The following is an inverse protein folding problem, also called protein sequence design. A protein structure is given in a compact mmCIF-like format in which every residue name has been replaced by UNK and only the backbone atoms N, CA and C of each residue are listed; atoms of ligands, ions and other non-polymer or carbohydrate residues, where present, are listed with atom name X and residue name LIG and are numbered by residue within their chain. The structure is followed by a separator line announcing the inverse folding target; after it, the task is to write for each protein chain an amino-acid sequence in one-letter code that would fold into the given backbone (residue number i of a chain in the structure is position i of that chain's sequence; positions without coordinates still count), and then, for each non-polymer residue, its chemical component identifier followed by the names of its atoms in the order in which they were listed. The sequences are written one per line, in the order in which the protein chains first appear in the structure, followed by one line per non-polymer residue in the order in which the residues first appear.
data_IF_900023687779
#
_entry.id   IF_900023687779
#
_cell.length_a   1.000
_cell.length_b   1.000
_cell.length_c   1.000
_cell.angle_alpha   90.00
_cell.angle_beta   90.00
_cell.angle_gamma   90.00
#
_symmetry.space_group_name_H-M   'P 1'
#
loop_
_entity.id
_entity.type
_entity.pdbx_description
1 polymer ?
#
# COMPACT_ATOMS: atom_id res chain seq x y z
N UNK A 1 -18.67 1.80 -30.64
CA UNK A 1 -17.78 1.88 -29.42
C UNK A 1 -17.55 0.57 -28.56
N UNK A 2 -16.11 0.15 -28.97
CA UNK A 2 -15.52 -1.13 -27.80
C UNK A 2 -16.15 -1.05 -26.87
N UNK A 3 -16.97 -2.15 -26.10
CA UNK A 3 -17.26 -2.66 -25.01
C UNK A 3 -15.93 -2.58 -23.82
N UNK A 4 -15.66 -1.66 -22.59
CA UNK A 4 -14.44 -1.91 -21.95
C UNK A 4 -13.81 -3.40 -21.88
N UNK A 5 -12.99 -3.87 -21.66
CA UNK A 5 -12.41 -5.36 -21.16
C UNK A 5 -12.07 -5.07 -19.57
N UNK A 6 -12.84 -5.90 -18.91
CA UNK A 6 -13.05 -6.08 -17.43
C UNK A 6 -12.40 -7.41 -17.31
N UNK A 7 -11.19 -7.27 -16.55
CA UNK A 7 -10.51 -8.42 -15.53
C UNK A 7 -10.48 -8.74 -14.23
N UNK A 8 -11.65 -9.53 -13.75
CA UNK A 8 -11.13 -9.87 -12.14
C UNK A 8 -9.65 -10.89 -11.80
N UNK A 9 -9.50 -10.78 -11.02
CA UNK A 9 -7.84 -10.76 -10.58
C UNK A 9 -7.77 -11.45 -9.04
N UNK A 10 -7.45 -12.51 -8.96
CA UNK A 10 -7.43 -13.19 -7.36
C UNK A 10 -6.04 -14.02 -7.28
N UNK A 11 -5.64 -13.01 -6.41
CA UNK A 11 -4.61 -13.53 -5.85
C UNK A 11 -4.71 -15.01 -4.81
N UNK A 12 -4.02 -15.95 -5.17
CA UNK A 12 -4.65 -17.33 -4.00
C UNK A 12 -3.19 -18.17 -3.86
N UNK A 13 -2.90 -18.35 -2.31
CA UNK A 13 -2.12 -19.12 -1.89
C UNK A 13 -2.96 -20.22 -0.60
N UNK A 14 -2.69 -22.17 -0.86
CA UNK A 14 -3.83 -22.11 -0.29
C UNK A 14 -5.22 -21.81 -0.02
N UNK A 15 -6.00 -21.64 -1.03
CA UNK A 15 -7.59 -21.05 -0.96
C UNK A 15 -8.23 -22.01 -1.38
N UNK A 16 -7.79 -23.67 -1.73
CA UNK A 16 -8.75 -24.64 -2.54
C UNK A 16 -9.98 -24.37 -2.05
N UNK A 17 -10.26 -24.13 -0.82
CA UNK A 17 -11.66 -24.12 0.19
C UNK A 17 -12.95 -23.17 -0.27
N UNK A 18 -12.36 -22.76 -0.69
CA UNK A 18 -12.84 -20.56 -1.14
C UNK A 18 -12.99 -20.62 -2.60
N UNK A 19 -11.85 -21.13 -3.35
CA UNK A 19 -11.80 -19.82 -4.66
C UNK A 19 -12.95 -20.41 -5.47
N UNK A 20 -13.81 -21.56 -5.75
CA UNK A 20 -14.45 -22.41 -6.72
C UNK A 20 -15.57 -20.95 -6.18
N UNK A 21 -16.32 -21.29 -4.91
CA UNK A 21 -17.25 -20.48 -4.95
C UNK A 21 -17.00 -18.46 -5.50
N UNK A 22 -15.87 -18.20 -4.89
CA UNK A 22 -15.92 -16.79 -5.23
C UNK A 22 -15.20 -16.74 -7.08
N UNK A 23 -15.22 -17.85 -7.21
CA UNK A 23 -15.18 -17.36 -8.93
C UNK A 23 -16.78 -17.59 -9.49
N UNK A 24 -17.76 -18.50 -8.93
CA UNK A 24 -19.04 -18.60 -9.23
C UNK A 24 -19.62 -17.15 -9.38
N UNK A 25 -19.02 -16.67 -7.79
CA UNK A 25 -20.02 -15.35 -7.43
C UNK A 25 -19.82 -14.40 -8.54
N UNK A 26 -18.45 -14.19 -8.02
CA UNK A 26 -17.95 -12.79 -9.46
C UNK A 26 -18.83 -13.39 -10.83
N UNK A 27 -18.19 -14.78 -11.14
CA UNK A 27 -19.34 -14.51 -12.98
C UNK A 27 -20.65 -14.28 -12.57
N UNK A 28 -21.35 -14.72 -11.37
CA UNK A 28 -22.60 -14.49 -11.84
C UNK A 28 -22.97 -12.98 -11.49
N UNK A 29 -21.70 -12.09 -10.45
CA UNK A 29 -22.26 -10.45 -10.26
C UNK A 29 -21.14 -9.80 -12.20
N UNK A 30 -20.69 -10.59 -12.56
CA UNK A 30 -20.33 -9.68 -13.71
C UNK A 30 -19.68 -11.02 -14.65
N UNK A 31 -20.63 -11.45 -15.69
CA UNK A 31 -20.65 -12.50 -16.54
C UNK A 31 -19.85 -12.00 -17.93
N UNK A 32 -19.50 -10.85 -18.01
CA UNK A 32 -18.84 -10.52 -19.01
C UNK A 32 -17.29 -10.16 -18.64
N UNK A 33 -16.66 -10.34 -17.30
CA UNK A 33 -15.38 -10.37 -16.75
C UNK A 33 -14.89 -11.46 -17.39
N UNK A 34 -13.11 -11.52 -17.80
CA UNK A 34 -12.50 -12.23 -18.07
C UNK A 34 -11.93 -12.55 -16.18
N UNK A 35 -12.30 -13.99 -15.48
CA UNK A 35 -11.63 -14.15 -14.27
C UNK A 35 -10.24 -15.09 -14.19
N UNK A 36 -9.45 -14.43 -13.92
CA UNK A 36 -8.10 -14.86 -13.80
C UNK A 36 -7.75 -15.26 -12.38
N UNK A 37 -7.09 -16.70 -11.85
CA UNK A 37 -6.73 -16.58 -10.52
C UNK A 37 -4.78 -17.39 -11.21
N UNK A 38 -4.18 -16.36 -9.96
CA UNK A 38 -3.02 -16.50 -9.87
C UNK A 38 -2.73 -17.37 -8.77
N UNK A 39 -2.36 -18.36 -9.13
CA UNK A 39 -1.81 -19.63 -7.72
C UNK A 39 -0.12 -18.64 -7.95
N UNK A 40 -0.34 -19.15 -6.59
CA UNK A 40 1.28 -18.53 -5.95
C UNK A 40 2.20 -19.58 -5.02
N UNK A 41 2.16 -20.75 -5.57
CA UNK A 41 2.49 -21.72 -5.11
C UNK A 41 1.90 -22.69 -4.22
N UNK A 42 0.67 -22.72 -4.27
CA UNK A 42 -0.06 -23.75 -3.64
C UNK A 42 0.23 -25.11 -2.93
N UNK A 43 0.20 -25.80 -2.24
CA UNK A 43 0.31 -26.84 -1.70
C UNK A 43 -0.60 -27.71 -1.85
N UNK A 44 -1.74 -27.27 -1.98
CA UNK A 44 -2.86 -27.79 -2.14
C UNK A 44 -3.63 -28.07 -3.62
N UNK A 45 -4.89 -28.25 -3.75
CA UNK A 45 -5.63 -28.20 -4.88
C UNK A 45 -6.38 -26.78 -5.57
N UNK A 46 -5.74 -25.49 -5.22
CA UNK A 46 -5.99 -23.96 -5.10
C UNK A 46 -5.97 -24.33 -6.74
N UNK A 47 -4.78 -24.45 -7.51
CA UNK A 47 -5.15 -24.34 -9.04
C UNK A 47 -5.89 -25.09 -9.65
N UNK A 48 -6.15 -26.25 -9.04
CA UNK A 48 -7.05 -27.61 -9.69
C UNK A 48 -8.55 -26.80 -10.06
N UNK A 49 -8.94 -26.67 -8.92
CA UNK A 49 -10.14 -26.20 -8.14
C UNK A 49 -10.31 -24.78 -8.96
N UNK A 50 -9.35 -24.29 -8.91
CA UNK A 50 -10.08 -22.40 -9.94
C UNK A 50 -10.18 -22.49 -11.35
N UNK A 51 -9.50 -24.05 -11.88
CA UNK A 51 -9.01 -24.62 -13.05
C UNK A 51 -10.93 -25.05 -13.75
N UNK A 52 -11.46 -25.71 -12.77
CA UNK A 52 -12.52 -26.86 -12.84
C UNK A 52 -13.94 -25.79 -12.74
N UNK A 53 -13.18 -24.48 -11.89
CA UNK A 53 -14.89 -23.48 -11.80
C UNK A 53 -14.60 -22.34 -12.77
N UNK A 54 -13.79 -22.78 -13.77
CA UNK A 54 -13.48 -21.95 -15.32
C UNK A 54 -12.92 -20.87 -15.13
N UNK A 55 -12.30 -20.47 -14.36
CA UNK A 55 -11.10 -19.64 -14.44
C UNK A 55 -9.75 -19.78 -15.49
N UNK A 56 -9.14 -18.50 -15.60
CA UNK A 56 -7.94 -18.62 -16.34
C UNK A 56 -6.91 -19.09 -15.06
N UNK A 57 -6.23 -19.76 -14.84
CA UNK A 57 -5.13 -19.83 -13.88
C UNK A 57 -3.92 -19.79 -14.40
N UNK A 58 -3.04 -18.69 -13.61
CA UNK A 58 -1.71 -18.56 -13.64
C UNK A 58 -0.98 -18.64 -12.88
N UNK A 59 0.35 -19.07 -12.66
CA UNK A 59 1.38 -19.55 -11.73
C UNK A 59 2.10 -18.42 -11.70
N UNK A 60 2.41 -17.73 -10.28
CA UNK A 60 3.73 -17.22 -10.01
C UNK A 60 4.80 -17.77 -8.77
N UNK A 61 5.64 -17.84 -9.55
CA UNK A 61 6.65 -18.79 -8.73
C UNK A 61 7.45 -18.24 -7.67
N UNK A 62 7.77 -17.26 -7.80
CA UNK A 62 8.01 -16.28 -6.17
C UNK A 62 6.95 -15.65 -5.23
N UNK A 63 7.10 -15.94 -4.08
CA UNK A 63 6.53 -16.58 -3.38
C UNK A 63 6.43 -15.52 -2.63
N UNK A 64 5.18 -14.56 -2.70
CA UNK A 64 4.76 -13.33 -2.18
C UNK A 64 3.83 -12.22 -2.73
N UNK A 65 2.46 -12.33 -1.87
CA UNK A 65 0.81 -11.22 -2.88
C UNK A 65 1.80 -10.25 -3.97
N UNK A 66 2.53 -9.19 -3.54
CA UNK A 66 3.47 -8.15 -4.16
C UNK A 66 3.86 -9.12 -5.64
N UNK A 67 4.12 -10.41 -5.49
CA UNK A 67 5.04 -10.60 -7.01
C UNK A 67 4.07 -11.02 -8.04
N UNK A 68 2.90 -11.55 -6.97
CA UNK A 68 1.43 -11.95 -8.05
C UNK A 68 1.09 -10.87 -8.90
N UNK A 69 0.71 -9.70 -7.75
CA UNK A 69 0.01 -8.60 -7.99
C UNK A 69 1.05 -8.05 -9.42
N UNK A 70 2.08 -7.88 -9.23
CA UNK A 70 2.95 -7.01 -10.37
C UNK A 70 2.74 -8.22 -11.92
N UNK A 71 3.06 -9.85 -11.88
CA UNK A 71 2.36 -10.49 -12.67
C UNK A 71 1.12 -10.40 -13.59
N UNK A 72 0.31 -9.87 -12.41
CA UNK A 72 -1.06 -10.05 -12.85
C UNK A 72 -1.07 -8.22 -13.71
N UNK A 73 -0.74 -7.46 -12.89
CA UNK A 73 -0.75 -5.90 -14.07
C UNK A 73 0.78 -6.15 -15.09
N UNK A 74 1.42 -7.26 -14.85
CA UNK A 74 1.98 -7.42 -16.32
C UNK A 74 1.54 -7.98 -17.44
N UNK A 75 0.72 -8.92 -16.80
CA UNK A 75 0.75 -10.30 -18.16
C UNK A 75 -0.80 -9.89 -18.30
N UNK A 76 -1.87 -9.01 -17.64
CA UNK A 76 -3.24 -8.76 -18.31
C UNK A 76 -3.22 -7.32 -18.75
N UNK A 77 -4.20 -7.48 -19.76
CA UNK A 77 -4.64 -6.32 -20.76
C UNK A 77 -6.02 -6.11 -20.02
N UNK A 78 -6.39 -5.35 -19.45
CA UNK A 78 -8.01 -4.46 -19.57
C UNK A 78 -8.19 -2.91 -19.54
N UNK A 79 -9.42 -2.93 -19.40
CA UNK A 79 -9.71 -1.40 -18.95
C UNK A 79 -9.89 -1.07 -17.59
N UNK A 80 -10.53 -2.01 -17.12
CA UNK A 80 -10.71 -2.25 -15.34
C UNK A 80 -10.39 -3.78 -14.86
N UNK A 81 -9.41 -3.33 -14.09
CA UNK A 81 -9.06 -4.19 -13.11
C UNK A 81 -9.70 -4.48 -11.89
N UNK A 82 -10.55 -5.55 -11.50
CA UNK A 82 -10.96 -5.74 -10.13
C UNK A 82 -9.94 -6.47 -9.31
N UNK A 83 -9.69 -6.40 -7.95
CA UNK A 83 -8.54 -7.46 -7.66
C UNK A 83 -9.74 -7.49 -6.21
N UNK A 84 -9.49 -9.20 -6.23
CA UNK A 84 -10.38 -9.32 -4.55
C UNK A 84 -9.13 -10.67 -4.33
N UNK A 85 -9.20 -10.96 -2.51
CA UNK A 85 -8.50 -12.12 -2.25
C UNK A 85 -9.25 -13.14 -2.71
N UNK A 86 -8.87 -14.22 -2.79
CA UNK A 86 -9.59 -15.45 -2.43
C UNK A 86 -10.26 -16.26 -1.96
N UNK A 87 -10.28 -15.91 -0.74
CA UNK A 87 -11.06 -16.43 0.85
C UNK A 87 -12.09 -15.82 1.09
N UNK A 88 -12.75 -15.91 0.18
CA UNK A 88 -14.51 -15.79 0.02
C UNK A 88 -15.15 -14.41 1.67
N UNK A 89 -14.17 -13.99 2.01
CA UNK A 89 -14.36 -12.65 2.63
C UNK A 89 -15.20 -11.07 2.47
N UNK A 90 -15.00 -11.27 0.91
CA UNK A 90 -15.71 -10.30 0.08
C UNK A 90 -16.61 -10.60 -0.31
N UNK A 91 -17.81 -9.67 -0.54
CA UNK A 91 -19.02 -9.64 -1.60
C UNK A 91 -18.75 -9.49 -3.00
N UNK A 92 -18.71 -10.56 -3.63
CA UNK A 92 -18.92 -10.25 -5.14
C UNK A 92 -20.02 -9.17 -5.22
N UNK A 93 -21.31 -9.44 -4.86
CA UNK A 93 -21.66 -8.59 -5.54
C UNK A 93 -21.90 -7.09 -5.66
N UNK A 94 -20.93 -6.63 -4.91
CA UNK A 94 -20.42 -5.25 -4.60
C UNK A 94 -19.81 -4.63 -5.81
N UNK A 95 -19.06 -5.85 -6.87
CA UNK A 95 -18.45 -5.87 -8.07
C UNK A 95 -18.68 -4.70 -9.27
N UNK A 96 -20.40 -5.00 -9.70
CA UNK A 96 -20.82 -4.15 -10.67
C UNK A 96 -20.65 -2.11 -10.02
N UNK A 97 -21.53 -2.41 -9.05
CA UNK A 97 -21.18 -0.79 -8.23
C UNK A 97 -20.02 -0.16 -8.32
N UNK A 98 -18.96 -1.15 -8.14
CA UNK A 98 -17.73 -0.56 -7.83
C UNK A 98 -16.94 -0.12 -8.90
N UNK A 99 -17.27 -0.96 -10.09
CA UNK A 99 -17.16 -0.89 -11.72
C UNK A 99 -17.59 0.39 -11.99
N UNK A 100 -19.08 0.29 -11.92
CA UNK A 100 -19.96 1.26 -12.17
C UNK A 100 -19.59 2.88 -12.00
N UNK A 101 -19.13 2.88 -10.36
CA UNK A 101 -18.71 3.97 -9.71
C UNK A 101 -17.02 4.49 -10.55
N UNK A 102 -16.44 3.68 -10.70
CA UNK A 102 -14.99 4.16 -11.53
C UNK A 102 -15.53 4.47 -13.20
N UNK A 103 -16.62 3.49 -13.57
CA UNK A 103 -16.66 3.87 -15.16
C UNK A 103 -17.65 5.18 -15.47
N UNK A 104 -18.02 5.50 -14.39
CA UNK A 104 -18.96 7.09 -14.49
C UNK A 104 -18.52 8.21 -14.26
N UNK A 105 -17.42 8.04 -13.02
CA UNK A 105 -16.34 9.00 -12.77
C UNK A 105 -15.08 8.96 -12.86
N UNK A 106 -14.40 10.25 -12.82
CA UNK A 106 -12.91 9.99 -13.36
C UNK A 106 -12.09 9.19 -12.22
N UNK A 107 -12.48 8.39 -11.64
CA UNK A 107 -12.18 7.72 -10.58
C UNK A 107 -10.74 6.54 -11.05
N UNK A 108 -9.21 6.59 -10.43
CA UNK A 108 -8.30 5.55 -11.24
C UNK A 108 -8.45 4.77 -10.05
N UNK A 109 -8.88 4.61 -9.03
CA UNK A 109 -9.22 3.82 -8.00
C UNK A 109 -10.28 3.57 -6.98
N UNK A 110 -11.20 2.92 -7.17
CA UNK A 110 -12.57 2.19 -6.09
C UNK A 110 -11.81 1.59 -4.82
N UNK A 111 -12.10 1.58 -3.80
CA UNK A 111 -11.46 1.20 -2.87
C UNK A 111 -13.28 0.25 -1.93
N UNK A 112 -12.73 -0.65 -1.57
CA UNK A 112 -13.70 -1.43 -0.74
C UNK A 112 -13.51 -1.10 0.45
N UNK A 113 -14.38 -0.35 1.64
CA UNK A 113 -14.05 0.16 2.83
C UNK A 113 -14.47 -1.36 3.43
N UNK A 114 -14.47 -2.09 4.24
CA UNK A 114 -14.67 -3.03 4.87
C UNK A 114 -15.56 -2.46 6.10
N UNK A 115 -16.79 -2.84 6.09
CA UNK A 115 -17.69 -2.96 7.01
C UNK A 115 -18.30 -4.12 7.68
N UNK A 116 -17.33 -4.40 9.36
CA UNK A 116 -17.16 -5.70 9.93
C UNK A 116 -19.05 -6.24 10.30
N UNK A 117 -19.44 -7.16 9.96
CA UNK A 117 -20.64 -7.59 9.99
C UNK A 117 -20.90 -8.81 11.26
N UNK A 118 -19.74 -8.85 11.77
CA UNK A 118 -19.52 -10.23 13.15
C UNK A 118 -18.01 -9.38 14.22
N UNK A 119 -18.31 -9.29 15.08
CA UNK A 119 -17.50 -8.77 16.34
C UNK A 119 -15.76 -9.74 16.24
N UNK A 120 -16.52 -11.04 15.60
CA UNK A 120 -15.29 -11.92 15.49
C UNK A 120 -14.10 -12.07 14.43
N UNK A 121 -14.32 -11.07 13.55
CA UNK A 121 -13.96 -11.30 12.25
C UNK A 121 -12.53 -10.53 12.33
N UNK A 122 -12.00 -9.66 13.36
CA UNK A 122 -11.18 -8.72 13.33
C UNK A 122 -10.76 -9.00 14.91
N UNK A 123 -9.43 -9.59 14.91
CA UNK A 123 -8.50 -9.80 16.33
C UNK A 123 -7.80 -8.03 16.58
N UNK A 124 -7.96 -7.58 17.90
CA UNK A 124 -7.70 -6.46 18.03
C UNK A 124 -6.07 -5.64 18.15
N UNK A 125 -5.49 -7.01 17.55
CA UNK A 125 -3.85 -6.19 17.50
C UNK A 125 -4.03 -5.41 15.32
N UNK A 126 -5.48 -6.29 14.94
CA UNK A 126 -5.08 -5.48 14.00
C UNK A 126 -5.46 -4.54 13.53
N UNK A 127 -6.92 -4.29 14.73
CA UNK A 127 -7.44 -3.07 14.50
C UNK A 127 -6.37 -1.69 15.26
N UNK A 128 -5.62 -1.52 15.48
CA UNK A 128 -4.78 -0.92 15.92
C UNK A 128 -3.90 -0.59 15.09
N UNK A 129 -3.04 -1.68 14.48
CA UNK A 129 -2.33 -1.85 13.45
C UNK A 129 -2.86 -1.11 12.14
N UNK A 130 -4.02 -1.56 11.84
CA UNK A 130 -4.54 -0.76 10.66
C UNK A 130 -4.62 0.68 10.71
N UNK A 131 -5.14 1.03 12.41
CA UNK A 131 -5.33 2.23 12.61
C UNK A 131 -4.15 3.35 12.82
N UNK A 132 -3.32 2.70 13.21
CA UNK A 132 -2.16 3.40 13.35
C UNK A 132 -1.13 3.75 11.98
N UNK A 133 -1.31 2.71 10.78
CA UNK A 133 -0.76 2.82 9.12
C UNK A 133 -1.76 3.84 9.10
N UNK A 134 -3.11 3.76 8.72
CA UNK A 134 -3.51 5.01 8.31
C UNK A 134 -3.74 6.35 8.67
N UNK A 135 -3.66 6.07 10.25
CA UNK A 135 -2.97 7.59 10.76
C UNK A 135 -1.82 8.10 10.45
N UNK A 136 -1.02 7.27 10.05
CA UNK A 136 0.63 7.66 9.70
C UNK A 136 0.38 8.18 7.86
N UNK A 137 -0.60 7.49 7.55
CA UNK A 137 -0.39 7.69 5.65
C UNK A 137 -1.41 9.46 5.82
N UNK A 138 -2.54 9.20 6.64
CA UNK A 138 -3.12 10.56 6.64
C UNK A 138 -2.37 11.90 6.81
N UNK A 139 -1.20 11.62 7.97
CA UNK A 139 -0.81 12.90 8.35
C UNK A 139 0.76 12.96 7.54
N UNK A 140 0.66 12.05 6.59
CA UNK A 140 1.67 12.18 5.26
C UNK A 140 1.12 12.59 3.96
N UNK A 141 0.07 12.30 3.47
CA UNK A 141 -0.85 12.69 2.18
C UNK A 141 -2.12 13.16 2.45
N UNK A 142 -2.36 13.14 3.87
CA UNK A 142 -4.26 14.12 3.92
C UNK A 142 -5.39 12.95 4.63
N UNK A 143 -6.24 13.10 4.75
CA UNK A 143 -7.55 11.75 4.54
C UNK A 143 -8.21 11.46 3.21
N UNK A 144 -7.14 11.13 2.18
CA UNK A 144 -8.20 10.83 1.10
C UNK A 144 -8.39 9.31 1.52
N UNK A 145 -7.94 8.62 1.83
CA UNK A 145 -7.79 6.92 2.06
C UNK A 145 -8.92 6.27 3.12
N UNK A 146 -9.72 5.71 2.86
CA UNK A 146 -10.53 5.05 4.26
C UNK A 146 -9.88 3.23 3.84
N UNK A 147 -9.83 2.12 4.85
CA UNK A 147 -9.51 1.44 4.74
C UNK A 147 -8.45 0.99 3.90
N UNK A 148 -6.96 1.23 4.17
CA UNK A 148 -5.87 1.29 3.67
C UNK A 148 -5.53 -0.18 3.20
N UNK A 149 -6.01 -1.01 4.31
CA UNK A 149 -5.52 -2.51 3.81
C UNK A 149 -6.73 -3.41 3.43
N UNK A 150 -7.64 -2.97 2.50
CA UNK A 150 -8.66 -3.68 1.80
C UNK A 150 -7.96 -4.13 0.61
N UNK A 151 -8.02 -5.69 0.76
CA UNK A 151 -8.15 -6.29 -0.26
C UNK A 151 -9.20 -6.38 -2.26
N UNK A 152 -9.98 -5.55 -1.69
CA UNK A 152 -10.87 -5.35 -2.55
C UNK A 152 -10.74 -3.59 -3.17
N UNK A 153 -10.59 -4.07 -5.11
CA UNK A 153 -10.24 -2.70 -4.52
C UNK A 153 -11.05 -2.80 -6.94
N UNK A 154 -11.06 -1.47 -7.18
CA UNK A 154 -11.24 -1.18 -8.38
C UNK A 154 -10.07 -0.79 -9.57
N UNK A 155 -8.97 -1.00 -10.33
CA UNK A 155 -8.52 -0.11 -10.37
C UNK A 155 -8.15 0.28 -12.11
N UNK A 156 -8.18 1.79 -12.91
CA UNK A 156 -8.28 1.72 -13.91
C UNK A 156 -7.13 1.54 -14.66
N UNK A 157 -6.93 0.95 -16.10
CA UNK A 157 -6.01 0.81 -17.45
C UNK A 157 -4.80 1.56 -16.44
N UNK A 158 -4.88 3.23 -16.56
CA UNK A 158 -4.36 4.32 -16.48
C UNK A 158 -3.32 3.72 -14.90
N UNK A 159 -3.99 3.92 -13.99
CA UNK A 159 -3.29 3.34 -12.33
C UNK A 159 -1.90 2.21 -12.65
N UNK A 160 -2.96 0.73 -13.25
CA UNK A 160 -1.96 -0.45 -13.26
C UNK A 160 -0.70 -0.25 -14.03
N UNK A 161 -0.84 0.77 -15.00
CA UNK A 161 0.35 0.68 -16.27
C UNK A 161 0.94 1.63 -15.88
N UNK A 162 0.84 2.51 -15.00
CA UNK A 162 1.62 3.63 -14.16
C UNK A 162 2.27 3.24 -13.14
N UNK A 163 1.62 2.08 -12.32
CA UNK A 163 2.22 1.71 -10.98
C UNK A 163 3.77 1.16 -11.16
N UNK A 164 5.01 1.01 -10.22
CA UNK A 164 5.73 0.60 -9.97
C UNK A 164 5.93 -0.72 -9.33
N UNK A 165 5.49 -0.82 -8.38
CA UNK A 165 5.04 -2.29 -7.89
C UNK A 165 5.96 -2.63 -6.99
N UNK A 166 6.72 -2.11 -6.25
CA UNK A 166 8.04 -2.55 -5.82
C UNK A 166 7.82 -3.62 -4.32
N UNK A 167 6.60 -3.53 -3.66
CA UNK A 167 6.13 -4.80 -2.47
C UNK A 167 6.42 -6.03 -2.89
N UNK A 168 6.85 -6.74 -2.16
CA UNK A 168 6.85 -8.56 -2.27
C UNK A 168 6.36 -9.19 -1.82
N UNK A 169 5.26 -8.69 -0.31
CA UNK A 169 4.80 -8.87 0.10
C UNK A 169 3.43 -8.28 0.00
N UNK A 170 2.39 -8.50 1.73
CA UNK A 170 0.86 -7.78 1.94
C UNK A 170 1.36 -5.97 2.18
N UNK A 171 2.26 -5.51 2.17
CA UNK A 171 2.49 -3.99 2.16
C UNK A 171 2.47 -3.67 0.28
N UNK A 172 1.61 -4.13 -0.39
CA UNK A 172 1.29 -4.03 -1.76
C UNK A 172 -0.11 -3.44 -1.30
N UNK A 173 -1.21 -3.77 -0.72
CA UNK A 173 -2.24 -2.33 -0.55
C UNK A 173 -1.82 -1.12 0.08
N UNK A 174 -0.84 -1.05 0.97
CA UNK A 174 -0.48 0.31 1.22
C UNK A 174 0.28 0.86 -0.03
N UNK A 175 1.24 0.52 -0.66
CA UNK A 175 2.06 1.00 -2.43
C UNK A 175 0.29 1.58 -3.20
N UNK A 176 -0.31 0.37 -3.28
CA UNK A 176 -1.60 0.87 -4.17
C UNK A 176 -2.11 2.56 -3.83
N UNK A 177 -2.65 2.39 -2.40
CA UNK A 177 -3.08 3.50 -1.85
C UNK A 177 -1.62 4.63 -1.53
N UNK A 178 -0.52 4.69 -1.23
CA UNK A 178 0.43 5.47 -1.24
C UNK A 178 0.44 6.05 -2.97
N UNK A 179 0.55 5.10 -4.00
CA UNK A 179 0.93 5.61 -5.60
C UNK A 179 -0.38 6.52 -5.48
N UNK A 180 -1.49 6.16 -5.47
CA UNK A 180 -2.50 6.75 -5.72
C UNK A 180 -2.57 8.25 -4.67
N UNK A 181 -2.26 8.28 -3.97
CA UNK A 181 -2.01 9.82 -3.25
C UNK A 181 -1.19 10.45 -3.38
N UNK A 182 0.27 9.87 -3.34
CA UNK A 182 1.04 10.54 -4.38
C UNK A 182 0.92 11.58 -5.44
N UNK A 183 0.40 10.86 -6.54
CA UNK A 183 0.04 11.05 -7.76
C UNK A 183 -1.31 12.05 -7.82
N UNK A 184 -2.18 12.48 -6.54
CA UNK A 184 -3.41 12.70 -6.68
C UNK A 184 -4.39 12.36 -7.14
N UNK A 185 -4.73 10.89 -7.73
CA UNK A 185 -5.33 10.38 -8.27
C UNK A 185 -6.40 10.15 -7.90
N UNK A 186 -7.71 10.53 -8.67
CA UNK A 186 -9.00 10.56 -8.38
C UNK A 186 -9.47 8.70 -7.27
N UNK A 187 -10.14 8.83 -6.20
CA UNK A 187 -10.98 7.67 -5.46
C UNK A 187 -11.55 8.00 -5.10
N UNK A 188 -12.62 6.97 -5.16
CA UNK A 188 -13.80 6.49 -4.80
C UNK A 188 -14.07 5.42 -3.56
N UNK A 189 -14.36 5.76 -2.63
CA UNK A 189 -15.21 4.83 -1.60
C UNK A 189 -15.84 4.20 -1.66
N UNK A 190 -16.20 2.46 -1.50
CA UNK A 190 -17.84 2.34 -1.50
C UNK A 190 -17.58 0.87 -0.10
N UNK A 191 -18.92 1.08 0.93
CA UNK A 191 -18.68 0.39 2.10
C UNK A 191 -19.27 -1.21 1.15
N UNK A 192 -18.66 -2.34 1.94
CA UNK A 192 -18.95 -3.06 1.75
C UNK A 192 -18.75 -4.12 2.86
N UNK A 193 -19.77 -4.97 3.15
CA UNK A 193 -19.16 -6.12 3.67
C UNK A 193 -18.73 -7.08 3.67
N UNK A 194 -17.63 -7.27 4.86
CA UNK A 194 -16.41 -8.35 5.41
C UNK A 194 -16.84 -9.03 6.28
N UNK A 195 -16.62 -10.88 5.58
CA UNK A 195 -16.84 -11.88 6.48
C UNK A 195 -16.25 -12.42 7.03
N UNK A 196 -16.00 -12.97 8.13
CA UNK A 196 -14.89 -14.08 8.71
C UNK A 196 -14.84 -15.44 7.75
N UNK A 197 -13.56 -15.43 7.75
CA UNK A 197 -13.46 -16.78 6.90
C UNK A 197 -13.75 -18.19 7.29
N UNK A 198 -14.15 -18.60 6.30
CA UNK A 198 -14.95 -20.15 6.56
C UNK A 198 -14.11 -20.84 7.21
N UNK A 199 -14.68 -21.75 8.46
CA UNK A 199 -13.94 -23.02 9.12
C UNK A 199 -12.88 -23.40 8.65
N UNK A 200 -11.46 -24.10 8.66
CA UNK A 200 -10.36 -24.57 8.08
C UNK A 200 -9.58 -23.61 7.21
N UNK A 201 -9.81 -22.08 6.93
CA UNK A 201 -8.95 -21.26 6.08
C UNK A 201 -8.71 -20.27 6.98
N UNK A 202 -7.01 -21.02 7.75
CA UNK A 202 -5.81 -19.83 8.45
C UNK A 202 -5.93 -18.43 7.94
N UNK A 203 -5.55 -18.03 8.95
CA UNK A 203 -5.15 -16.07 8.94
C UNK A 203 -4.16 -16.37 9.06
N UNK A 204 -3.00 -16.00 7.85
CA UNK A 204 -1.62 -15.64 7.92
C UNK A 204 -1.12 -14.63 8.08
N UNK A 205 -1.34 -13.85 9.47
CA UNK A 205 -0.69 -12.84 10.30
C UNK A 205 -0.58 -13.31 11.44
N UNK A 206 0.58 -12.23 11.83
CA UNK A 206 1.15 -13.12 13.28
C UNK A 206 0.91 -11.81 14.23
N UNK A 207 0.10 -11.64 15.44
CA UNK A 207 -0.10 -10.43 15.91
C UNK A 207 0.99 -9.54 16.20
N UNK A 208 2.56 -10.21 17.01
CA UNK A 208 3.35 -9.01 17.51
C UNK A 208 4.26 -8.77 15.84
N UNK A 209 4.62 -10.18 15.43
CA UNK A 209 5.32 -9.65 13.99
C UNK A 209 4.72 -8.47 13.56
N UNK A 210 3.80 -8.71 13.23
CA UNK A 210 2.97 -7.48 12.27
C UNK A 210 2.90 -6.30 12.99
N UNK A 211 2.94 -6.25 14.02
CA UNK A 211 3.56 -4.43 15.02
C UNK A 211 4.80 -3.92 14.91
N UNK A 212 5.73 -4.56 14.81
CA UNK A 212 6.69 -4.07 14.26
C UNK A 212 7.15 -4.08 12.60
N UNK A 213 6.35 -5.12 11.92
CA UNK A 213 6.14 -4.58 10.53
C UNK A 213 5.59 -3.12 10.01
N UNK A 214 4.47 -2.98 10.65
CA UNK A 214 4.00 -2.05 10.67
C UNK A 214 4.55 -0.63 11.00
N UNK A 215 5.12 -0.24 11.89
CA UNK A 215 6.35 0.33 12.38
C UNK A 215 7.34 0.49 11.38
N UNK A 216 8.14 -0.23 11.06
CA UNK A 216 9.07 -0.55 10.11
C UNK A 216 8.78 0.25 8.79
N UNK A 217 7.27 0.06 8.49
CA UNK A 217 6.50 0.35 7.02
C UNK A 217 6.14 1.74 7.19
N UNK A 218 6.07 1.91 8.34
CA UNK A 218 5.69 3.95 8.58
C UNK A 218 6.67 4.37 8.22
N UNK A 219 8.50 3.53 9.13
CA UNK A 219 9.47 4.28 9.36
C UNK A 219 9.74 4.68 7.78
N UNK A 220 9.56 3.73 6.88
CA UNK A 220 10.33 3.77 5.57
C UNK A 220 9.13 4.71 4.90
N UNK A 221 7.92 4.95 4.47
CA UNK A 221 7.35 5.56 4.07
C UNK A 221 7.57 7.08 4.37
N UNK A 222 7.75 7.01 5.52
CA UNK A 222 8.20 8.72 5.82
C UNK A 222 9.93 8.90 5.46
N UNK A 223 10.63 7.72 5.17
CA UNK A 223 11.72 8.11 4.99
C UNK A 223 11.78 8.51 3.21
N UNK A 224 11.09 7.78 2.60
CA UNK A 224 10.76 7.37 1.08
C UNK A 224 10.00 8.51 0.73
N UNK A 225 9.07 8.75 1.15
CA UNK A 225 7.96 10.02 0.97
C UNK A 225 7.95 11.10 1.44
N UNK A 226 8.76 11.73 2.26
CA UNK A 226 9.03 12.76 3.11
C UNK A 226 9.90 12.90 3.31
N UNK A 227 11.29 12.32 2.60
CA UNK A 227 12.72 12.25 3.19
C UNK A 227 13.71 13.66 3.85
N UNK A 228 12.58 14.97 3.88
CA UNK A 228 13.07 16.41 4.10
C UNK A 228 12.72 16.12 5.64
N UNK A 229 11.28 15.76 5.64
CA UNK A 229 10.83 15.86 7.15
C UNK A 229 11.51 14.58 7.96
N UNK A 230 11.74 13.78 7.51
CA UNK A 230 12.39 12.68 8.53
C UNK A 230 13.77 13.34 8.65
N UNK A 231 14.47 13.47 7.74
CA UNK A 231 16.01 13.49 8.32
C UNK A 231 15.95 15.40 8.53
N UNK A 232 15.53 16.30 8.18
CA UNK A 232 15.35 17.30 8.90
C UNK A 232 14.79 16.94 10.42
N UNK A 233 13.73 16.59 10.74
CA UNK A 233 13.51 16.42 12.21
C UNK A 233 14.72 16.21 12.73
N UNK A 234 15.57 14.95 12.15
CA UNK A 234 16.88 14.49 12.67
C UNK A 234 17.68 14.78 12.96
N UNK A 235 18.08 16.09 12.07
CA UNK A 235 18.94 17.36 11.85
C UNK A 235 18.46 18.25 13.42
N UNK A 236 17.14 18.46 12.96
CA UNK A 236 16.70 19.40 14.21
C UNK A 236 16.90 18.80 15.54
N UNK A 237 16.60 17.71 15.71
CA UNK A 237 17.29 16.97 17.59
C UNK A 237 18.81 16.46 17.47
N UNK A 238 19.40 16.80 16.61
CA UNK A 238 20.73 16.80 16.83
C UNK A 238 21.02 18.17 17.15
N UNK A 239 21.02 19.58 16.23
CA UNK A 239 21.22 20.52 16.45
C UNK A 239 20.55 20.71 18.07
N UNK A 240 19.46 20.70 18.66
CA UNK A 240 19.14 21.26 20.24
C UNK A 240 19.61 20.36 20.83
N UNK A 241 20.54 19.38 20.88
CA UNK A 241 20.96 18.23 21.74
C UNK A 241 22.43 18.87 21.35
N UNK A 242 22.97 19.67 20.71
CA UNK A 242 24.21 19.92 20.72
C UNK A 242 23.61 21.72 21.43
N UNK A 243 22.80 22.25 21.10
CA UNK A 243 22.95 23.26 22.00
C UNK A 243 22.68 23.16 23.44
N UNK A 244 22.19 22.26 23.95
CA UNK A 244 21.77 21.56 24.92
C UNK A 244 23.57 21.70 25.71
N UNK A 245 24.43 20.46 25.11
CA UNK A 245 25.51 20.03 25.75
C UNK A 245 26.37 21.34 25.55
N UNK A 246 26.24 22.17 24.63
CA UNK A 246 26.90 23.59 24.53
C UNK A 246 26.99 24.73 25.82
N UNK A 247 25.37 24.72 26.29
CA UNK A 247 25.07 25.70 27.36
C UNK A 247 26.42 25.77 28.65
N UNK A 248 26.63 25.13 29.26
CA UNK A 248 27.89 24.70 30.44
C UNK A 248 29.35 25.40 30.02
N UNK A 249 29.20 24.65 28.61
CA UNK A 249 30.66 25.25 28.26
C UNK A 249 30.70 26.57 28.05
N UNK A 250 29.73 27.22 27.21
CA UNK A 250 29.52 28.86 26.93
C UNK A 250 29.58 29.33 28.43
N UNK A 251 28.73 29.14 29.21
CA UNK A 251 28.68 29.54 30.70
C UNK A 251 30.46 29.54 31.52
N UNK A 252 30.90 28.54 31.06
CA UNK A 252 32.23 28.39 31.81
C UNK A 252 33.31 29.21 31.16
N UNK A 253 32.82 29.72 29.82
CA UNK A 253 34.00 30.19 29.38
C UNK A 253 33.99 32.05 29.27
N UNK A 254 32.64 32.16 28.94
CA UNK A 254 32.22 33.66 29.71
C UNK A 254 32.12 34.41 30.94
N UNK A 255 32.47 33.36 31.93
CA UNK A 255 32.88 33.56 33.32
C UNK A 255 34.54 33.55 33.52
N UNK A 256 35.45 32.73 33.20
CA UNK A 256 36.41 32.15 33.29
C UNK A 256 37.64 32.55 32.26
N UNK A 257 37.20 32.71 30.62
CA UNK A 257 37.57 32.77 29.31
C UNK A 257 38.71 31.39 29.40
N UNK A 258 38.16 30.23 29.80
CA UNK A 258 38.92 28.94 29.70
C UNK A 258 37.68 27.84 29.50
N UNK A 259 37.91 27.49 28.57
CA UNK A 259 37.02 25.97 27.96
C UNK A 259 37.46 24.40 29.20
N UNK A 260 37.13 24.38 30.20
CA UNK A 260 37.36 23.34 30.67
C UNK A 260 36.97 21.86 30.31
N UNK A 261 35.84 22.26 29.89
CA UNK A 261 34.94 20.96 28.88
C UNK A 261 34.98 20.85 27.29
N UNK A 262 36.81 20.97 27.13
CA UNK A 262 36.76 20.56 25.41
C UNK A 262 36.26 19.42 25.06
N UNK A 263 36.11 18.09 26.06
CA UNK A 263 35.51 16.95 25.09
C UNK A 263 34.37 17.29 24.81
N UNK A 264 33.52 17.61 25.54
CA UNK A 264 32.25 18.17 25.78
C UNK A 264 31.95 19.08 24.44
N UNK A 265 32.90 20.21 24.02
CA UNK A 265 32.55 20.65 22.85
C UNK A 265 32.64 20.37 21.40
N UNK A 266 34.37 19.28 21.84
CA UNK A 266 33.98 18.66 20.78
C UNK A 266 33.10 17.48 20.21
N UNK A 267 32.70 16.96 21.04
CA UNK A 267 31.34 15.93 21.08
C UNK A 267 30.10 17.05 19.90
N UNK A 268 29.74 18.06 21.06
CA UNK A 268 28.87 18.95 20.39
C UNK A 268 29.20 19.20 18.82
N UNK A 269 30.18 19.67 18.58
CA UNK A 269 30.52 19.85 17.62
C UNK A 269 30.09 18.74 16.22
N UNK A 270 30.99 18.15 17.07
CA UNK A 270 30.30 16.00 15.71
C UNK A 270 29.02 16.17 16.00
N UNK A 271 28.09 16.19 16.95
CA UNK A 271 26.31 16.32 16.52
C UNK A 271 26.14 17.30 15.68
N UNK A 272 26.62 18.52 15.61
CA UNK A 272 25.93 19.53 14.50
C UNK A 272 26.50 19.20 13.18
N UNK A 273 27.76 18.51 13.27
CA UNK A 273 28.18 17.93 11.69
C UNK A 273 27.16 16.56 11.46
N UNK A 274 27.15 15.50 12.10
CA UNK A 274 26.05 14.69 11.77
C UNK A 274 24.92 15.31 11.63
N UNK A 275 24.11 16.33 12.10
CA UNK A 275 22.69 17.31 12.05
C UNK A 275 22.71 17.99 10.45
N UNK A 276 24.21 18.87 10.49
CA UNK A 276 24.07 19.32 8.93
C UNK A 276 24.34 17.90 8.07
N UNK A 277 24.95 16.98 8.19
CA UNK A 277 25.01 16.11 7.04
C UNK A 277 23.30 14.97 6.91
N UNK A 278 22.67 15.08 8.06
CA UNK A 278 21.53 14.14 8.02
C UNK A 278 20.10 15.68 7.34
N UNK A 279 20.16 16.83 7.16
CA UNK A 279 19.69 17.79 6.71
C UNK A 279 19.91 18.12 4.92
N UNK A 280 21.26 17.71 4.70
CA UNK A 280 21.89 17.67 3.61
C UNK A 280 21.11 16.87 2.74
N UNK A 281 21.22 15.49 3.21
CA UNK A 281 21.01 13.83 2.52
C UNK A 281 19.51 14.10 2.84
N UNK A 282 18.49 14.85 3.48
CA UNK A 282 17.09 15.20 3.33
C UNK A 282 16.88 15.68 2.35
N UNK A 283 17.78 16.97 2.10
CA UNK A 283 17.37 18.00 0.57
C UNK A 283 17.40 17.01 -0.61
N UNK A 284 18.41 16.48 -0.60
CA UNK A 284 18.52 15.88 -2.00
C UNK A 284 17.99 14.06 -1.89
N UNK A 285 17.45 13.72 -1.19
CA UNK A 285 16.55 12.65 -1.22
C UNK A 285 15.33 13.07 -1.77
N UNK A 286 15.00 14.98 -1.05
CA UNK A 286 14.15 15.02 -1.15
C UNK A 286 13.70 15.56 -3.10
N UNK A 287 14.30 16.03 -3.52
CA UNK A 287 14.89 16.24 -4.82
C UNK A 287 14.73 15.22 -5.59
N UNK A 288 15.06 13.98 -5.15
CA UNK A 288 15.09 13.04 -6.34
C UNK A 288 13.74 12.23 -5.51
N UNK A 289 13.13 12.08 -4.78
CA UNK A 289 11.35 11.79 -4.78
C UNK A 289 11.00 13.02 -5.33
N UNK A 290 10.85 13.79 -5.51
CA UNK A 290 10.32 14.73 -6.84
C UNK A 290 10.34 14.36 -7.97
N UNK A 291 11.81 13.96 -8.61
CA UNK A 291 11.95 13.57 -9.88
C UNK A 291 11.27 12.04 -10.28
N UNK A 292 11.60 10.93 -9.00
CA UNK A 292 10.35 9.75 -8.96
C UNK A 292 8.64 9.94 -9.10
N UNK A 293 8.48 11.02 -8.75
CA UNK A 293 6.98 11.54 -8.83
C UNK A 293 6.21 11.87 -10.03
N UNK A 294 7.63 12.78 -10.43
CA UNK A 294 7.63 13.12 -11.70
C UNK A 294 7.51 12.33 -12.76
N UNK A 295 8.46 11.43 -13.13
CA UNK A 295 8.49 10.00 -13.64
C UNK A 295 6.73 9.40 -13.72
N UNK A 296 6.84 8.98 -12.46
CA UNK A 296 5.27 8.36 -11.97
C UNK A 296 3.98 8.80 -12.77
N UNK A 297 4.05 10.07 -12.91
CA UNK A 297 2.94 10.89 -13.33
C UNK A 297 3.10 11.06 -14.83
N UNK A 298 4.29 11.93 -15.27
CA UNK A 298 4.28 11.57 -17.05
C UNK A 298 3.92 9.73 -17.43
N UNK A 299 4.51 8.69 -17.01
CA UNK A 299 4.15 7.29 -17.59
C UNK A 299 2.32 7.18 -17.04
N UNK A 300 1.88 7.85 -16.42
CA UNK A 300 0.16 7.82 -15.62
C UNK A 300 -0.42 8.62 -16.87
N UNK A 301 0.45 9.92 -17.32
CA UNK A 301 -0.28 10.64 -18.23
C UNK A 301 0.59 10.12 -20.12
N UNK A 302 0.78 9.32 -20.46
CA UNK A 302 1.16 8.62 -21.63
C UNK A 302 0.20 7.32 -21.76
N UNK A 303 -0.60 6.73 -20.43
CA UNK A 303 -2.17 5.92 -20.75
C UNK A 303 -3.17 6.13 -21.40
N UNK A 304 -3.65 5.83 -21.77
CA UNK A 304 -5.31 5.84 -22.43
C UNK A 304 -5.91 5.76 -21.33
N UNK A 305 -7.06 6.74 -21.25
CA UNK A 305 -7.90 6.78 -20.35
C UNK A 305 -8.89 5.48 -20.41
N UNK A 306 -9.56 5.39 -19.59
CA UNK A 306 -10.57 4.41 -19.61
C UNK A 306 -11.78 4.82 -20.51
N UNK A 307 -12.41 3.84 -20.82
CA UNK A 307 -13.46 4.14 -22.41
C UNK A 307 -14.59 5.02 -21.14
N UNK A 308 -15.07 5.48 -20.55
CA UNK A 308 -16.06 6.40 -20.44
C UNK A 308 -17.14 6.12 -21.47
N UNK A 309 -18.43 4.85 -20.55
CA UNK A 309 -19.17 5.04 -21.76
C UNK A 309 -20.16 5.81 -21.56
N UNK A 310 -20.43 6.97 -22.81
CA UNK A 310 -21.73 7.73 -22.66
C UNK A 310 -22.64 6.92 -23.18
#
# INVERSE_FOLDING_TARGET
MTKPIIAVLLPCYNEALTIAQVIVRFRAALPEAMIYVFDNNSTDATAQVAADAGAIVRHELLQGKGYVMRRMFRDIEADYYIIADGDDTYDAALAPAMLACAAAGPYDLVNCVRLETDEGAYRAGHRLGNRLLTGAVRLIFGDRVRDMLSGYKVLSRRFVKSFPMLATGFDIETEIAVHALELALPIAHLEGAYAPRPPGSESKLRTYRDGWRILRLIVRLLRHERPLAFFGGLAGLAFVLAAVLMVPVLRTYLATGLVPRLPTAVLATGIVLVGALSLTTGIILDTVTRGRREARLLAYLGQRAPTIGQ
#
